data_IF_489461295793
#
_entry.id   IF_489461295793
#
_cell.length_a   1.000
_cell.length_b   1.000
_cell.length_c   1.000
_cell.angle_alpha   90.00
_cell.angle_beta   90.00
_cell.angle_gamma   90.00
#
_symmetry.space_group_name_H-M   'P 1'
#
loop_
_entity.id
_entity.type
_entity.pdbx_description
1 polymer ?
#
# COMPACT_ATOMS: atom_id res chain seq x y z
N UNK A 1 36.07 9.09 -26.08
CA UNK A 1 34.78 8.23 -25.51
C UNK A 1 34.45 8.79 -23.98
N UNK A 2 33.13 9.07 -24.74
CA UNK A 2 32.50 9.23 -23.63
C UNK A 2 31.39 8.41 -22.70
N UNK A 3 31.66 7.86 -21.81
CA UNK A 3 30.72 6.51 -21.00
C UNK A 3 29.96 6.69 -20.53
N UNK A 4 28.84 6.48 -21.21
CA UNK A 4 27.20 6.38 -21.00
C UNK A 4 26.60 5.39 -20.33
N UNK A 5 27.17 5.07 -19.41
CA UNK A 5 26.81 3.72 -18.39
C UNK A 5 25.26 4.28 -18.21
N UNK A 6 24.51 3.27 -18.36
CA UNK A 6 22.79 3.57 -17.86
C UNK A 6 23.11 3.77 -16.24
N UNK A 7 22.33 5.15 -15.62
CA UNK A 7 22.83 5.52 -14.73
C UNK A 7 22.15 4.07 -13.34
N UNK A 8 23.28 3.43 -13.10
CA UNK A 8 22.96 2.43 -11.79
C UNK A 8 22.65 3.18 -10.70
N UNK A 9 20.77 2.87 -10.95
CA UNK A 9 20.21 3.14 -9.47
C UNK A 9 20.55 2.46 -8.67
N UNK A 10 20.83 2.62 -7.43
CA UNK A 10 21.62 2.34 -6.24
C UNK A 10 20.88 0.85 -6.01
N UNK A 11 21.56 -0.29 -5.77
CA UNK A 11 20.83 -1.27 -4.99
C UNK A 11 19.87 -1.30 -4.69
N UNK A 12 20.57 -0.36 -2.86
CA UNK A 12 19.65 0.50 -2.12
C UNK A 12 17.99 0.39 -2.59
N UNK A 13 18.30 1.77 -3.24
CA UNK A 13 16.66 2.11 -3.82
C UNK A 13 16.23 0.91 -4.69
N UNK A 14 16.60 -0.33 -5.23
CA UNK A 14 15.81 -0.81 -5.88
C UNK A 14 15.07 -2.37 -4.88
N UNK A 15 15.43 -2.32 -4.09
CA UNK A 15 15.39 -3.21 -2.98
C UNK A 15 14.42 -2.64 -1.56
N UNK A 16 14.67 -0.92 -1.65
CA UNK A 16 13.64 -0.35 -1.26
C UNK A 16 12.29 -0.36 -1.49
N UNK A 17 12.29 0.02 -3.12
CA UNK A 17 10.92 -0.23 -4.14
C UNK A 17 10.50 -1.47 -4.07
N UNK A 18 11.22 -2.60 -4.02
CA UNK A 18 10.56 -4.17 -3.65
C UNK A 18 10.11 -4.23 -2.44
N UNK A 19 10.70 -3.63 -1.71
CA UNK A 19 10.30 -3.47 0.01
C UNK A 19 8.72 -2.95 -0.11
N UNK A 20 9.07 -2.10 -0.23
CA UNK A 20 7.53 -0.99 -0.82
C UNK A 20 6.40 -2.01 -1.48
N UNK A 21 6.80 -2.37 -2.16
CA UNK A 21 5.92 -3.19 -3.14
C UNK A 21 4.96 -4.45 -2.07
N UNK A 22 5.80 -5.32 -2.13
CA UNK A 22 6.07 -6.47 -0.89
C UNK A 22 4.78 -6.00 0.09
N UNK A 23 5.10 -4.68 0.70
CA UNK A 23 4.40 -4.52 1.98
C UNK A 23 3.38 -3.74 1.75
N UNK A 24 2.66 -3.37 0.60
CA UNK A 24 1.60 -2.96 -0.15
C UNK A 24 0.91 -3.72 -0.69
N UNK A 25 1.16 -5.24 -0.88
CA UNK A 25 0.31 -6.46 -1.14
C UNK A 25 0.22 -7.33 -0.04
N UNK A 26 1.11 -6.84 1.13
CA UNK A 26 0.53 -7.21 2.44
C UNK A 26 -0.06 -6.58 3.21
N UNK A 27 -0.08 -5.36 3.65
CA UNK A 27 -1.40 -4.48 3.63
C UNK A 27 -2.78 -4.63 2.89
N UNK A 28 -2.68 -4.78 2.26
CA UNK A 28 -3.86 -4.90 1.19
C UNK A 28 -4.58 -6.30 1.39
N UNK A 29 -4.10 -7.66 1.84
CA UNK A 29 -3.95 -8.55 2.07
C UNK A 29 -4.67 -8.29 3.46
N UNK A 30 -3.90 -7.77 4.17
CA UNK A 30 -4.51 -7.99 5.67
C UNK A 30 -5.94 -6.66 5.92
N UNK A 31 -6.10 -5.88 5.09
CA UNK A 31 -7.26 -5.01 4.94
C UNK A 31 -8.28 -6.03 4.38
N UNK A 32 -8.36 -6.73 3.66
CA UNK A 32 -9.42 -7.38 3.16
C UNK A 32 -9.42 -8.59 4.26
N UNK A 33 -8.63 -9.05 5.02
CA UNK A 33 -9.35 -9.97 6.34
C UNK A 33 -9.77 -8.70 7.11
N UNK A 34 -9.61 -7.95 7.67
CA UNK A 34 -10.07 -6.46 8.31
C UNK A 34 -11.49 -6.59 8.25
N UNK A 35 -11.40 -6.36 6.66
CA UNK A 35 -12.96 -5.72 6.25
C UNK A 35 -13.79 -6.90 6.23
N UNK A 36 -13.34 -8.14 6.03
CA UNK A 36 -14.42 -9.24 6.09
C UNK A 36 -14.57 -9.37 7.71
N UNK A 37 -13.52 -9.10 8.56
CA UNK A 37 -13.89 -9.32 9.96
C UNK A 37 -14.99 -8.28 10.49
N UNK A 38 -15.05 -6.74 10.20
CA UNK A 38 -15.98 -5.73 10.47
C UNK A 38 -17.58 -6.58 9.69
N UNK A 39 -17.32 -6.99 8.67
CA UNK A 39 -18.72 -7.43 7.76
C UNK A 39 -19.32 -7.73 8.86
N UNK A 40 -18.61 -9.16 9.02
CA UNK A 40 -19.22 -10.30 10.27
C UNK A 40 -19.24 -9.84 11.82
N UNK A 41 -18.89 -9.06 11.91
CA UNK A 41 -18.65 -8.47 13.61
C UNK A 41 -19.70 -7.39 13.99
N UNK A 42 -20.00 -6.84 13.13
CA UNK A 42 -21.34 -5.63 13.11
C UNK A 42 -22.20 -6.31 12.35
N UNK A 43 -23.19 -6.01 13.60
CA UNK A 43 -24.41 -6.11 13.66
C UNK A 43 -25.39 -4.93 12.05
N UNK A 44 -25.45 -3.92 12.44
CA UNK A 44 -25.77 -3.06 11.67
C UNK A 44 -25.23 -3.10 10.28
N UNK A 45 -26.38 -2.63 9.64
CA UNK A 45 -25.32 -2.32 7.98
C UNK A 45 -24.45 -0.87 8.45
N UNK A 46 -25.47 0.11 8.76
CA UNK A 46 -24.49 1.66 8.62
C UNK A 46 -23.29 1.15 9.81
N UNK A 47 -23.07 0.71 10.78
CA UNK A 47 -21.41 0.38 11.35
C UNK A 47 -20.70 -0.50 10.54
N UNK A 48 -20.97 -1.38 9.77
CA UNK A 48 -20.17 -1.88 8.61
C UNK A 48 -19.58 -1.38 7.96
N UNK A 49 -20.63 -0.26 6.99
CA UNK A 49 -20.14 0.74 5.97
C UNK A 49 -19.32 1.39 6.55
N UNK A 50 -19.11 2.13 7.84
CA UNK A 50 -18.55 3.18 8.14
C UNK A 50 -17.18 2.48 8.43
N UNK A 51 -17.05 1.42 9.29
CA UNK A 51 -15.94 0.52 9.53
C UNK A 51 -15.08 0.09 8.42
N UNK A 52 -15.63 -0.25 7.44
CA UNK A 52 -15.05 -0.90 5.82
C UNK A 52 -14.68 0.32 5.36
N UNK A 53 -15.65 1.49 5.46
CA UNK A 53 -14.70 2.73 4.88
C UNK A 53 -13.53 3.29 5.71
N UNK A 54 -13.61 3.48 6.77
CA UNK A 54 -12.69 3.99 7.67
C UNK A 54 -11.63 3.22 7.53
N UNK A 55 -11.37 1.86 7.01
CA UNK A 55 -10.22 1.19 7.14
C UNK A 55 -9.97 1.31 5.83
N UNK A 56 -10.67 1.23 4.63
CA UNK A 56 -10.16 1.59 3.29
C UNK A 56 -9.44 2.93 3.35
N UNK A 57 -10.33 3.75 3.84
CA UNK A 57 -9.46 5.29 3.83
C UNK A 57 -8.31 5.44 4.89
N UNK A 58 -8.09 4.37 5.63
CA UNK A 58 -6.74 4.92 6.35
C UNK A 58 -5.64 4.07 4.84
N UNK A 59 -5.69 2.91 4.38
CA UNK A 59 -5.15 2.25 3.47
C UNK A 59 -4.91 3.40 2.30
N UNK A 60 -5.70 4.20 1.87
CA UNK A 60 -5.98 5.29 0.91
C UNK A 60 -4.71 5.93 0.94
N UNK A 61 -5.04 6.73 2.61
CA UNK A 61 -4.15 8.27 3.39
C UNK A 61 -2.74 7.46 2.82
N UNK A 62 -2.50 6.41 3.81
CA UNK A 62 -0.62 5.63 3.59
C UNK A 62 -0.37 5.72 2.04
N UNK A 63 -1.41 5.10 1.52
CA UNK A 63 -0.77 5.01 0.07
C UNK A 63 -0.65 6.48 -0.60
N UNK A 64 -1.09 7.80 -0.38
CA UNK A 64 -1.22 9.13 -0.83
C UNK A 64 0.21 9.76 0.58
N UNK A 65 0.54 9.14 1.11
CA UNK A 65 1.30 9.52 1.94
C UNK A 65 2.91 9.09 1.64
N UNK A 66 2.68 8.15 1.02
CA UNK A 66 4.00 7.18 0.33
C UNK A 66 4.58 7.76 -0.97
N UNK A 67 5.84 8.05 -1.00
CA UNK A 67 6.27 8.86 -2.00
C UNK A 67 6.35 8.06 -3.52
N UNK A 68 5.61 8.54 -4.35
CA UNK A 68 5.27 8.01 -5.57
C UNK A 68 6.67 8.04 -6.35
N UNK A 69 7.02 6.58 -7.26
CA UNK A 69 8.39 6.42 -7.23
C UNK A 69 8.60 7.84 -8.70
N UNK A 70 9.99 8.41 -8.16
CA UNK A 70 10.65 8.93 -8.99
C UNK A 70 10.98 7.90 -10.34
N UNK A 71 10.45 8.50 -11.33
CA UNK A 71 10.82 7.62 -12.79
C UNK A 71 10.57 6.13 -12.39
N UNK A 72 9.53 5.99 -13.71
CA UNK A 72 8.59 4.63 -14.80
C UNK A 72 10.20 5.34 -15.89
#
# INVERSE_FOLDING_TARGET
>A
MRDNGPAKLSLGKRIMYSLIEASGAIIGGFLLLLCCYWFFHYETWHERLIAIGLSIGVVYLIGKVLPERPNQ
#
